data_IF_735317744031
#
_entry.id   IF_735317744031
#
_cell.length_a   1.000
_cell.length_b   1.000
_cell.length_c   1.000
_cell.angle_alpha   90.00
_cell.angle_beta   90.00
_cell.angle_gamma   90.00
#
_symmetry.space_group_name_H-M   'P 1'
#
loop_
_entity.id
_entity.type
_entity.pdbx_description
1 polymer ?
#
# COMPACT_ATOMS: atom_id res chain seq x y z
N UNK A 1 -6.66 -24.29 -20.05
CA UNK A 1 -6.03 -23.15 -19.96
C UNK A 1 -4.72 -23.11 -18.76
N UNK A 2 -4.22 -21.81 -19.06
CA UNK A 2 -2.74 -21.18 -18.21
C UNK A 2 -3.48 -21.46 -16.63
N UNK A 3 -4.50 -20.77 -16.55
CA UNK A 3 -5.34 -20.91 -15.12
C UNK A 3 -5.94 -22.06 -14.19
N UNK A 4 -6.08 -23.06 -15.12
CA UNK A 4 -6.50 -24.13 -15.16
C UNK A 4 -6.40 -24.59 -13.04
N UNK A 5 -4.84 -24.69 -13.24
CA UNK A 5 -4.40 -24.81 -11.64
C UNK A 5 -4.89 -24.11 -10.53
N UNK A 6 -4.70 -22.47 -10.95
CA UNK A 6 -4.73 -21.67 -10.50
C UNK A 6 -6.32 -22.12 -9.40
N UNK A 7 -7.61 -22.04 -10.49
CA UNK A 7 -8.51 -22.18 -10.95
C UNK A 7 -9.26 -22.99 -9.98
N UNK A 8 -8.84 -24.52 -10.33
CA UNK A 8 -8.88 -25.35 -9.30
C UNK A 8 -8.73 -25.21 -7.64
N UNK A 9 -7.73 -24.97 -7.06
CA UNK A 9 -7.22 -24.55 -5.94
C UNK A 9 -8.03 -23.49 -5.25
N UNK A 10 -8.45 -22.26 -5.86
CA UNK A 10 -9.10 -20.99 -5.79
C UNK A 10 -10.42 -21.71 -4.97
N UNK A 11 -11.11 -23.12 -6.03
CA UNK A 11 -12.36 -23.41 -6.01
C UNK A 11 -12.49 -24.09 -4.97
N UNK A 12 -11.02 -24.94 -4.44
CA UNK A 12 -11.17 -25.96 -3.48
C UNK A 12 -10.72 -25.40 -1.49
N UNK A 13 -10.17 -23.70 -2.12
CA UNK A 13 -10.06 -23.56 -0.51
C UNK A 13 -10.98 -21.83 -0.37
N UNK A 14 -12.04 -22.04 -0.89
CA UNK A 14 -12.83 -20.61 -0.89
C UNK A 14 -14.03 -20.79 0.25
N UNK A 15 -13.97 -20.27 1.42
CA UNK A 15 -15.04 -20.82 2.62
C UNK A 15 -14.50 -21.37 3.23
N UNK A 16 -13.36 -22.09 2.84
CA UNK A 16 -12.31 -22.87 4.41
C UNK A 16 -12.30 -22.62 5.45
N UNK A 17 -12.18 -20.50 5.33
CA UNK A 17 -11.94 -20.30 6.57
C UNK A 17 -13.04 -19.21 7.20
N UNK A 18 -12.99 -19.30 8.57
CA UNK A 18 -13.95 -18.07 8.91
C UNK A 18 -13.19 -16.26 8.78
N UNK A 19 -14.61 -15.56 8.26
CA UNK A 19 -14.08 -14.60 8.29
C UNK A 19 -12.47 -13.58 8.85
N UNK A 20 -12.82 -14.02 10.48
CA UNK A 20 -11.99 -13.57 11.19
C UNK A 20 -10.28 -14.25 11.33
N UNK A 21 -10.69 -15.67 10.48
CA UNK A 21 -9.25 -16.07 10.36
C UNK A 21 -8.56 -16.25 8.92
N UNK A 22 -9.55 -15.46 8.13
CA UNK A 22 -8.88 -14.53 6.97
C UNK A 22 -8.13 -13.58 6.92
N UNK A 23 -8.93 -12.78 7.43
CA UNK A 23 -8.58 -11.48 7.49
C UNK A 23 -7.32 -11.52 8.75
N UNK A 24 -7.33 -12.31 9.40
CA UNK A 24 -5.83 -12.65 10.26
C UNK A 24 -4.86 -12.84 8.74
N UNK A 25 -5.11 -14.03 8.44
CA UNK A 25 -4.27 -14.50 7.14
C UNK A 25 -4.11 -13.41 6.22
N UNK A 26 -4.61 -12.65 5.60
CA UNK A 26 -4.64 -11.75 5.00
C UNK A 26 -3.40 -10.57 5.30
N UNK A 27 -3.48 -10.60 6.64
CA UNK A 27 -2.66 -9.17 7.38
C UNK A 27 -1.31 -9.91 7.10
N UNK A 28 -1.08 -11.10 7.86
CA UNK A 28 0.10 -12.21 8.35
C UNK A 28 0.96 -12.00 6.92
N UNK A 29 0.12 -12.42 5.67
CA UNK A 29 0.72 -12.60 4.26
C UNK A 29 1.45 -11.13 3.81
N UNK A 30 0.54 -9.92 3.63
CA UNK A 30 0.88 -8.32 3.71
C UNK A 30 2.22 -8.17 4.60
N UNK A 31 2.12 -8.74 5.99
CA UNK A 31 3.02 -8.20 6.62
C UNK A 31 4.56 -9.11 6.15
N UNK A 32 4.12 -10.38 5.56
CA UNK A 32 5.66 -10.93 5.43
C UNK A 32 6.02 -10.47 4.47
N UNK A 33 5.08 -10.04 3.18
CA UNK A 33 5.55 -9.42 1.89
C UNK A 33 5.90 -8.16 2.23
N UNK A 34 5.51 -7.24 2.84
CA UNK A 34 5.92 -5.60 3.23
C UNK A 34 7.90 -5.77 4.12
N UNK A 35 8.44 -7.04 4.02
CA UNK A 35 9.54 -7.25 4.34
C UNK A 35 10.69 -6.90 3.20
N UNK A 36 9.99 -7.17 1.99
CA UNK A 36 10.69 -7.55 0.95
C UNK A 36 10.41 -5.84 0.35
N UNK A 37 9.45 -5.48 0.64
CA UNK A 37 8.95 -3.82 -0.06
C UNK A 37 10.62 -2.75 -0.15
N UNK A 38 10.68 -1.81 -0.96
CA UNK A 38 11.63 -0.52 -0.73
C UNK A 38 11.41 0.06 0.17
N UNK A 39 12.20 0.00 0.81
CA UNK A 39 11.87 1.55 2.00
C UNK A 39 11.46 2.91 1.21
N UNK A 40 10.80 3.54 1.50
CA UNK A 40 10.54 5.05 1.22
C UNK A 40 11.82 5.77 1.43
N UNK A 41 12.37 6.69 0.43
CA UNK A 41 13.50 7.58 0.61
C UNK A 41 12.39 8.94 0.87
N UNK A 42 13.01 9.64 1.59
CA UNK A 42 12.54 11.23 2.17
C UNK A 42 11.05 10.53 3.30
N UNK A 43 11.19 9.73 3.95
CA UNK A 43 9.79 9.33 5.15
C UNK A 43 9.55 11.03 5.85
N UNK A 44 10.48 11.91 5.95
CA UNK A 44 10.49 12.97 6.45
C UNK A 44 8.94 14.19 5.79
N UNK A 45 8.77 13.71 4.52
CA UNK A 45 7.91 14.38 3.76
C UNK A 45 6.48 13.58 3.83
N UNK A 46 6.26 12.82 4.11
CA UNK A 46 5.58 12.06 4.63
C UNK A 46 4.45 12.39 5.39
N UNK A 47 4.51 13.57 6.36
CA UNK A 47 3.31 13.97 7.09
C UNK A 47 2.55 15.12 6.00
N UNK A 48 3.48 15.58 4.98
CA UNK A 48 3.18 16.98 4.16
C UNK A 48 2.02 16.10 3.08
N UNK A 49 3.02 15.28 2.64
CA UNK A 49 1.97 13.84 1.62
C UNK A 49 0.28 13.74 2.15
N UNK A 50 0.43 12.96 3.29
CA UNK A 50 -0.89 13.15 4.14
C UNK A 50 -1.83 14.12 4.43
N UNK A 51 -1.01 15.57 4.52
CA UNK A 51 -1.75 16.51 4.47
C UNK A 51 -2.21 17.28 3.05
N UNK A 52 -1.76 16.15 2.16
CA UNK A 52 -2.39 16.42 0.98
C UNK A 52 -1.14 18.07 0.30
N UNK A 53 -0.37 18.17 0.80
CA UNK A 53 0.67 19.10 -0.07
C UNK A 53 1.07 18.45 -1.52
N UNK A 54 0.76 19.38 -2.51
CA UNK A 54 1.25 18.68 -3.56
C UNK A 54 2.82 18.75 -3.88
N UNK A 55 3.38 17.36 -4.47
CA UNK A 55 4.67 17.65 -4.93
C UNK A 55 5.20 17.72 -6.01
N UNK A 56 5.61 18.67 -6.68
CA UNK A 56 6.25 18.64 -8.49
C UNK A 56 7.20 18.30 -8.52
N UNK A 57 7.46 17.03 -9.58
CA UNK A 57 9.19 16.66 -9.33
C UNK A 57 9.76 16.40 -8.09
N UNK A 58 9.32 15.88 -6.89
CA UNK A 58 9.81 15.79 -5.60
C UNK A 58 10.06 17.47 -4.91
N UNK A 59 9.53 18.66 -5.27
CA UNK A 59 9.49 19.97 -4.31
C UNK A 59 7.70 19.92 -4.34
N UNK A 60 7.98 20.08 -3.11
CA UNK A 60 6.63 20.35 -2.29
C UNK A 60 6.34 22.27 -3.02
N UNK A 61 4.94 21.96 -3.68
CA UNK A 61 4.41 23.15 -4.03
C UNK A 61 3.92 24.36 -2.67
N UNK A 62 4.82 25.25 -2.61
CA UNK A 62 4.13 26.40 -1.55
C UNK A 62 3.19 26.71 -2.31
N UNK A 63 1.71 26.51 -1.69
CA UNK A 63 0.70 27.48 -1.64
C UNK A 63 1.05 28.70 -0.66
N UNK A 64 1.41 29.63 -1.79
CA UNK A 64 1.35 30.95 -0.74
C UNK A 64 2.74 31.15 0.32
N UNK A 65 3.81 31.73 -0.30
CA UNK A 65 5.05 32.46 0.53
C UNK A 65 5.56 32.87 -0.20
N UNK A 66 5.07 33.97 -0.80
CA UNK A 66 5.63 35.14 -1.62
C UNK A 66 5.14 35.98 -1.76
N UNK A 67 4.36 36.89 -0.43
CA UNK A 67 4.42 38.55 -0.56
C UNK A 67 5.35 39.26 0.64
N UNK A 68 6.59 39.30 -0.20
CA UNK A 68 7.06 40.73 0.12
C UNK A 68 7.12 41.09 -1.10
N UNK A 69 5.75 42.35 -0.30
CA UNK A 69 6.09 43.83 -1.15
C UNK A 69 5.66 44.73 -0.03
#
# INVERSE_FOLDING_TARGET
>A
SVFATVRHRTVRTKGALSQKTAKLMVFKLVQAAAKTWRRLKGANQLPMVIEGVTFTDGVASQGADNRAA
#
